data_IF_127360385214
#
_entry.id   IF_127360385214
#
_cell.length_a   1.000
_cell.length_b   1.000
_cell.length_c   1.000
_cell.angle_alpha   90.00
_cell.angle_beta   90.00
_cell.angle_gamma   90.00
#
_symmetry.space_group_name_H-M   'P 1'
#
loop_
_entity.id
_entity.type
_entity.pdbx_description
1 polymer ?
#
# COMPACT_ATOMS: atom_id res chain seq x y z
N UNK A 1 12.04 11.76 -5.47
CA UNK A 1 10.78 12.28 -5.60
C UNK A 1 10.04 12.67 -3.95
N UNK A 2 10.35 11.90 -3.09
CA UNK A 2 9.78 12.40 -1.78
C UNK A 2 10.96 12.70 -0.99
N UNK A 3 12.62 13.08 -1.11
CA UNK A 3 13.18 14.09 -0.75
C UNK A 3 12.59 15.52 -1.55
N UNK A 4 12.79 15.55 -2.74
CA UNK A 4 12.22 17.01 -3.06
C UNK A 4 10.73 17.35 -2.80
N UNK A 5 9.94 16.28 -2.81
CA UNK A 5 8.65 16.90 -2.18
C UNK A 5 8.72 17.60 -0.43
N UNK A 6 9.36 16.53 0.34
CA UNK A 6 10.21 17.45 1.68
C UNK A 6 10.53 18.78 1.35
N UNK A 7 11.83 19.30 0.62
CA UNK A 7 12.15 20.20 0.31
C UNK A 7 11.52 21.51 -0.40
N UNK A 8 10.74 21.14 -1.25
CA UNK A 8 9.82 22.11 -1.94
C UNK A 8 8.58 22.13 -1.73
N UNK A 9 7.55 20.85 -1.23
CA UNK A 9 6.18 21.57 -0.90
C UNK A 9 5.72 20.71 0.77
N UNK A 10 6.89 21.56 1.26
CA UNK A 10 6.75 21.42 2.86
C UNK A 10 5.86 22.42 3.49
N UNK A 11 5.51 23.32 3.07
CA UNK A 11 4.13 24.19 3.17
C UNK A 11 2.88 23.24 3.37
N UNK A 12 2.60 22.75 2.03
CA UNK A 12 1.43 21.98 1.54
C UNK A 12 1.01 20.95 2.26
N UNK A 13 2.64 19.95 2.55
CA UNK A 13 2.35 19.14 3.67
C UNK A 13 2.09 19.76 5.40
N UNK A 14 2.24 20.52 5.48
CA UNK A 14 2.07 21.21 6.79
C UNK A 14 0.71 21.56 6.62
N UNK A 15 0.16 21.93 5.60
CA UNK A 15 -1.49 22.46 5.47
C UNK A 15 -2.50 21.04 5.34
N UNK A 16 -1.40 20.05 5.07
CA UNK A 16 -2.29 19.03 5.06
C UNK A 16 -2.29 17.99 6.81
N UNK A 17 -1.65 18.74 7.29
CA UNK A 17 -1.51 18.78 8.99
C UNK A 17 -0.50 17.14 8.81
N UNK A 18 0.19 16.93 7.77
CA UNK A 18 1.13 15.68 7.39
C UNK A 18 2.27 15.21 8.33
N UNK A 19 2.36 14.15 9.13
CA UNK A 19 3.00 14.07 9.97
C UNK A 19 4.80 13.39 8.67
N UNK A 20 5.96 14.10 8.43
CA UNK A 20 6.45 13.51 7.83
C UNK A 20 7.87 12.75 8.52
N UNK A 21 7.27 12.09 9.59
CA UNK A 21 8.14 11.33 10.37
C UNK A 21 9.02 10.11 9.39
N UNK A 22 8.36 9.46 9.03
CA UNK A 22 7.79 8.52 8.37
C UNK A 22 9.36 8.73 6.97
N UNK A 23 8.66 9.84 6.68
CA UNK A 23 9.22 9.98 4.98
C UNK A 23 10.46 10.43 5.14
N UNK A 24 11.12 10.87 6.11
CA UNK A 24 12.10 11.55 6.39
C UNK A 24 13.12 10.05 6.86
N UNK A 25 12.45 9.59 7.58
CA UNK A 25 13.48 7.99 7.79
C UNK A 25 14.12 7.50 6.12
N UNK A 26 12.74 7.45 5.68
CA UNK A 26 12.87 7.33 3.95
C UNK A 26 14.48 7.66 3.47
N UNK A 27 14.12 9.04 3.12
CA UNK A 27 14.89 9.60 2.38
C UNK A 27 16.52 9.60 3.50
N UNK A 28 16.57 8.96 4.33
CA UNK A 28 17.93 8.16 5.21
C UNK A 28 18.24 6.96 4.70
N UNK A 29 17.38 5.80 4.33
CA UNK A 29 17.51 4.35 4.24
C UNK A 29 17.16 3.82 3.02
N UNK A 30 17.79 3.11 2.62
CA UNK A 30 17.28 2.31 1.52
C UNK A 30 16.56 1.61 1.68
N UNK A 31 15.92 1.28 0.35
CA UNK A 31 14.30 0.24 0.39
C UNK A 31 14.71 -1.22 1.04
N UNK A 32 13.75 -1.84 2.00
CA UNK A 32 14.40 -3.34 2.13
C UNK A 32 14.00 -4.04 0.59
N UNK A 33 14.32 -4.88 0.74
CA UNK A 33 14.49 -5.95 -0.72
C UNK A 33 14.02 -7.53 0.13
N UNK A 34 13.23 -7.90 -0.30
CA UNK A 34 13.11 -9.50 0.19
C UNK A 34 12.21 -10.56 -1.01
N UNK A 35 12.36 -11.55 -1.22
CA UNK A 35 11.72 -12.30 -1.84
C UNK A 35 10.31 -12.41 -1.90
N UNK A 36 9.63 -12.84 -2.80
CA UNK A 36 8.09 -13.03 -2.43
C UNK A 36 8.29 -14.70 -1.14
N UNK A 37 8.77 -15.92 -1.03
CA UNK A 37 8.62 -16.76 -0.45
C UNK A 37 9.35 -15.90 1.25
N UNK A 38 9.73 -14.97 1.24
CA UNK A 38 10.42 -14.21 2.55
C UNK A 38 9.11 -13.59 3.18
N UNK A 39 8.68 -12.74 2.33
CA UNK A 39 7.37 -12.52 2.19
C UNK A 39 5.87 -13.08 2.65
N UNK A 40 6.45 -14.33 2.24
CA UNK A 40 5.12 -15.34 2.84
C UNK A 40 5.56 -15.95 4.34
N UNK A 41 6.69 -16.35 4.58
CA UNK A 41 7.32 -16.53 5.60
C UNK A 41 7.11 -15.36 7.29
N UNK A 42 7.26 -14.42 6.62
CA UNK A 42 7.06 -13.11 7.13
C UNK A 42 4.93 -13.19 7.79
N UNK A 43 4.64 -12.94 6.83
CA UNK A 43 2.52 -12.88 7.03
C UNK A 43 2.32 -14.12 7.99
N UNK A 44 3.22 -15.09 7.70
CA UNK A 44 2.76 -16.63 8.23
C UNK A 44 3.52 -16.45 10.08
N UNK A 45 4.44 -15.85 9.79
CA UNK A 45 5.11 -15.77 11.63
C UNK A 45 4.28 -15.89 12.65
N UNK A 46 4.76 -16.35 13.69
CA UNK A 46 4.31 -15.99 15.31
C UNK A 46 4.73 -14.48 15.72
N UNK A 47 5.88 -13.87 14.84
CA UNK A 47 5.93 -12.22 15.09
C UNK A 47 4.79 -11.49 14.62
N UNK A 48 4.64 -11.52 13.55
CA UNK A 48 3.49 -11.21 12.95
C UNK A 48 2.32 -11.17 13.49
N UNK A 49 1.79 -11.97 13.69
CA UNK A 49 0.40 -12.21 14.52
C UNK A 49 0.28 -11.59 16.15
N UNK A 50 1.57 -11.51 16.84
CA UNK A 50 2.32 -10.80 18.04
C UNK A 50 1.98 -9.35 17.46
N UNK A 51 2.70 -9.03 16.75
CA UNK A 51 2.50 -7.07 16.70
C UNK A 51 0.78 -7.08 16.15
N UNK A 52 0.34 -7.88 15.47
CA UNK A 52 -1.47 -7.62 15.37
C UNK A 52 -1.99 -7.64 16.49
N UNK A 53 -2.14 -8.46 17.74
CA UNK A 53 -2.32 -8.66 18.85
C UNK A 53 -2.05 -7.14 19.32
N UNK A 54 -0.69 -6.86 19.43
CA UNK A 54 -0.39 -5.74 20.18
C UNK A 54 -0.88 -4.52 19.48
N UNK A 55 -0.97 -4.77 18.55
CA UNK A 55 -2.17 -3.49 17.81
C UNK A 55 -3.81 -3.11 18.42
N UNK A 56 -4.49 -4.25 18.32
CA UNK A 56 -5.40 -4.50 18.83
C UNK A 56 -5.68 -4.21 20.18
N UNK A 57 -4.39 -4.03 21.00
CA UNK A 57 -4.64 -3.34 22.33
C UNK A 57 -4.23 -1.94 22.57
N UNK A 58 -2.97 -1.52 21.78
CA UNK A 58 -2.85 -0.27 21.62
C UNK A 58 -4.34 0.48 20.86
N UNK A 59 -4.82 -0.18 19.70
CA UNK A 59 -6.34 0.48 19.50
C UNK A 59 -7.29 1.13 20.88
N UNK A 60 -7.39 -0.09 21.45
CA UNK A 60 -8.35 -0.41 22.08
C UNK A 60 -7.99 0.52 23.56
N UNK A 61 -6.69 0.78 23.83
CA UNK A 61 -6.40 1.77 24.72
C UNK A 61 -6.68 3.22 24.51
N UNK A 62 -5.57 3.42 23.81
CA UNK A 62 -5.91 4.78 22.76
C UNK A 62 -7.73 5.03 22.16
N UNK A 63 -8.05 4.53 21.70
CA UNK A 63 -9.73 4.47 22.16
C UNK A 63 -10.33 5.35 23.06
N UNK A 64 -10.08 4.14 24.38
CA UNK A 64 -10.51 4.86 25.93
C UNK A 64 -9.90 5.70 26.08
N UNK A 65 -8.96 6.28 26.15
CA UNK A 65 -8.20 7.37 26.47
C UNK A 65 -9.02 8.50 25.55
N UNK A 66 -9.24 8.59 24.72
CA UNK A 66 -9.76 9.95 23.72
C UNK A 66 -11.07 10.11 24.14
N UNK A 67 -11.97 8.59 24.03
CA UNK A 67 -12.97 8.61 24.99
C UNK A 67 -13.49 9.31 26.60
N UNK A 68 -12.94 9.12 27.43
CA UNK A 68 -12.15 10.21 28.21
C UNK A 68 -12.07 11.35 28.41
N UNK A 69 -10.88 12.30 26.91
CA UNK A 69 -11.10 13.04 26.35
C UNK A 69 -12.16 14.08 26.33
N UNK A 70 -12.66 13.12 25.55
CA UNK A 70 -14.01 13.93 25.13
C UNK A 70 -15.02 14.11 26.26
N UNK A 71 -15.24 13.24 26.93
CA UNK A 71 -16.14 13.44 28.11
C UNK A 71 -15.61 14.51 29.20
N UNK A 72 -14.47 14.55 29.40
CA UNK A 72 -13.53 15.88 30.39
C UNK A 72 -14.12 16.80 29.04
N UNK A 73 -13.82 16.90 28.28
CA UNK A 73 -13.92 18.54 27.31
C UNK A 73 -15.49 18.84 27.64
N UNK A 74 -16.31 18.05 27.36
CA UNK A 74 -17.83 18.33 27.39
C UNK A 74 -18.40 18.48 28.62
N UNK A 75 -17.64 17.78 29.72
CA UNK A 75 -18.03 18.43 30.87
C UNK A 75 -17.64 20.50 31.14
N UNK A 76 -16.28 20.62 30.40
CA UNK A 76 -16.13 22.07 30.17
C UNK A 76 -16.60 22.47 29.47
N UNK A 77 -17.22 22.59 28.66
CA UNK A 77 -18.20 23.03 27.69
C UNK A 77 -19.39 24.02 28.04
N UNK A 78 -19.82 23.40 28.71
CA UNK A 78 -21.29 23.83 29.55
C UNK A 78 -20.49 25.41 30.46
N UNK A 79 -19.45 25.38 31.43
CA UNK A 79 -19.41 26.83 31.84
C UNK A 79 -17.62 27.67 30.95
N UNK A 80 -17.72 27.10 29.83
CA UNK A 80 -16.94 27.28 29.29
C UNK A 80 -16.96 28.99 28.35
N UNK A 81 -15.78 30.03 27.73
CA UNK A 81 -15.80 30.64 27.34
C UNK A 81 -16.69 30.81 25.78
N UNK A 82 -17.45 31.37 24.89
CA UNK A 82 -17.59 31.66 23.48
C UNK A 82 -16.56 30.68 22.76
N UNK A 83 -15.14 31.35 22.80
CA UNK A 83 -13.92 31.06 22.40
C UNK A 83 -13.52 29.65 22.41
N UNK A 84 -13.64 29.16 23.85
CA UNK A 84 -13.29 27.90 24.15
C UNK A 84 -14.01 26.85 23.70
N UNK A 85 -15.47 26.89 23.43
CA UNK A 85 -16.35 26.51 23.37
C UNK A 85 -16.07 25.87 22.10
N UNK A 86 -15.92 26.94 20.91
CA UNK A 86 -15.37 25.95 19.46
C UNK A 86 -14.33 25.94 19.50
N UNK A 87 -13.32 25.52 20.60
CA UNK A 87 -12.10 24.61 20.58
C UNK A 87 -12.59 23.45 20.75
N UNK A 88 -13.54 23.25 21.70
CA UNK A 88 -13.81 22.49 22.40
C UNK A 88 -14.65 21.35 21.22
N UNK A 89 -15.70 22.09 20.41
CA UNK A 89 -16.34 21.88 19.38
C UNK A 89 -15.55 20.72 18.31
N UNK A 90 -14.46 21.66 18.17
CA UNK A 90 -13.45 21.40 16.75
C UNK A 90 -12.83 20.08 17.31
N UNK A 91 -12.21 19.66 18.65
CA UNK A 91 -11.85 19.00 19.22
C UNK A 91 -12.49 17.69 19.32
N UNK A 92 -14.05 17.44 19.65
CA UNK A 92 -14.53 16.46 20.12
C UNK A 92 -14.73 16.34 18.34
N UNK A 93 -15.09 16.87 16.91
CA UNK A 93 -15.04 16.68 15.70
C UNK A 93 -13.93 15.84 15.80
N UNK A 94 -13.02 15.97 16.01
CA UNK A 94 -11.42 15.31 15.65
C UNK A 94 -11.33 14.21 17.06
N UNK A 95 -11.43 14.09 18.15
CA UNK A 95 -11.75 12.54 18.77
C UNK A 95 -13.08 12.19 18.35
N UNK A 96 -13.82 12.23 17.46
CA UNK A 96 -14.95 11.47 16.81
C UNK A 96 -14.50 10.36 15.25
N UNK A 97 -13.93 11.84 14.59
CA UNK A 97 -13.34 10.72 13.62
C UNK A 97 -12.03 9.54 14.26
N UNK A 98 -11.51 10.58 15.06
CA UNK A 98 -10.17 9.29 15.77
C UNK A 98 -10.76 7.85 15.85
N UNK A 99 -11.72 8.40 16.94
CA UNK A 99 -13.09 6.90 17.25
C UNK A 99 -12.92 6.08 16.30
N UNK A 100 -13.51 6.63 15.15
CA UNK A 100 -14.43 6.08 14.42
C UNK A 100 -13.18 4.92 13.60
N UNK A 101 -12.26 5.73 13.54
CA UNK A 101 -10.60 4.94 12.70
C UNK A 101 -10.70 3.81 13.54
N UNK A 102 -10.48 3.99 14.44
CA UNK A 102 -10.06 3.23 15.76
C UNK A 102 -10.83 1.96 15.81
N UNK A 103 -12.50 1.73 15.79
CA UNK A 103 -13.65 1.33 15.44
C UNK A 103 -13.26 0.09 14.09
N UNK A 104 -13.20 1.04 13.17
CA UNK A 104 -13.05 0.12 12.01
C UNK A 104 -11.32 -0.86 11.78
N UNK A 105 -10.12 0.03 12.51
CA UNK A 105 -9.11 -0.90 12.40
C UNK A 105 -9.81 -2.01 13.51
N UNK A 106 -10.16 -2.05 14.72
CA UNK A 106 -10.70 -3.33 15.33
C UNK A 106 -11.58 -4.21 14.47
N UNK A 107 -12.63 -3.85 13.90
CA UNK A 107 -13.26 -4.42 13.26
C UNK A 107 -12.11 -5.28 11.95
N UNK A 108 -11.02 -4.70 11.14
CA UNK A 108 -10.47 -5.29 10.40
C UNK A 108 -8.45 -5.97 10.96
N UNK A 109 -8.44 -5.60 11.72
CA UNK A 109 -6.94 -6.17 12.20
C UNK A 109 -7.12 -8.15 12.71
N UNK A 110 -7.98 -7.93 13.17
CA UNK A 110 -8.51 -9.69 13.37
C UNK A 110 -9.01 -10.60 12.11
N UNK A 111 -9.31 -9.97 11.38
CA UNK A 111 -9.17 -10.67 9.77
C UNK A 111 -8.00 -9.91 8.79
N UNK A 112 -7.29 -9.45 8.99
CA UNK A 112 -5.54 -9.33 8.51
C UNK A 112 -4.93 -10.24 9.24
N UNK A 113 -5.09 -10.45 10.15
CA UNK A 113 -4.34 -11.50 11.18
C UNK A 113 -4.78 -13.26 10.60
N UNK A 114 -5.83 -13.44 10.39
CA UNK A 114 -6.38 -14.87 9.99
C UNK A 114 -6.11 -14.36 8.99
N UNK A 115 -6.24 -13.73 7.40
CA UNK A 115 -5.53 -13.80 6.00
C UNK A 115 -4.08 -13.96 6.28
N UNK A 116 -2.98 -13.39 7.00
CA UNK A 116 -1.65 -13.07 6.86
C UNK A 116 -1.60 -14.68 7.61
N UNK A 117 -2.58 -14.73 8.67
CA UNK A 117 -1.83 -16.72 9.01
C UNK A 117 -2.20 -17.72 8.19
N UNK A 118 -3.37 -17.28 7.29
CA UNK A 118 -3.69 -18.66 6.19
C UNK A 118 -3.30 -18.63 4.48
N UNK A 119 -2.26 -17.59 4.79
CA UNK A 119 -1.62 -16.92 3.70
C UNK A 119 -1.40 -18.17 3.12
N UNK A 120 -1.31 -18.59 1.32
CA UNK A 120 -0.55 -20.18 1.14
C UNK A 120 0.55 -19.84 0.09
N UNK A 121 1.23 -19.88 -0.10
CA UNK A 121 2.43 -19.91 -1.29
C UNK A 121 1.56 -19.88 -2.53
N UNK A 122 2.28 -19.36 -3.56
CA UNK A 122 1.42 -19.27 -4.86
C UNK A 122 -0.10 -18.62 -4.87
N UNK A 123 -0.34 -17.26 -4.18
CA UNK A 123 -1.76 -16.73 -4.23
C UNK A 123 -0.81 -15.38 -3.78
N UNK A 124 -1.64 -13.93 -4.34
CA UNK A 124 -1.51 -12.85 -4.98
C UNK A 124 -1.87 -12.08 -3.57
N UNK A 125 -0.79 -11.32 -3.10
CA UNK A 125 -1.40 -10.44 -1.92
C UNK A 125 -2.73 -9.48 -2.13
N UNK A 126 -3.58 -9.61 -1.12
CA UNK A 126 -4.65 -8.79 -1.02
C UNK A 126 -4.00 -7.37 -0.30
N UNK A 127 -4.82 -6.36 -0.47
CA UNK A 127 -4.74 -5.25 0.61
C UNK A 127 -4.48 -5.23 2.19
N UNK A 128 -4.91 -6.11 2.47
CA UNK A 128 -4.62 -6.46 3.94
C UNK A 128 -3.38 -7.23 4.29
N UNK A 129 -3.19 -8.28 3.12
CA UNK A 129 -1.60 -8.90 3.05
C UNK A 129 -0.30 -7.80 3.00
N UNK A 130 -0.11 -6.85 1.77
CA UNK A 130 0.36 -5.80 1.93
C UNK A 130 0.06 -4.91 3.27
N UNK A 131 -0.65 -4.03 3.36
CA UNK A 131 -0.82 -3.91 4.61
C UNK A 131 -0.10 -4.74 6.24
N UNK A 132 -0.07 -5.67 6.16
CA UNK A 132 -0.25 -7.03 7.16
C UNK A 132 1.77 -6.68 7.24
N UNK A 133 2.27 -6.73 6.05
CA UNK A 133 3.25 -7.08 5.74
C UNK A 133 4.09 -5.84 5.68
N UNK A 134 4.12 -4.21 5.03
CA UNK A 134 4.88 -3.67 5.12
C UNK A 134 4.75 -2.73 7.01
N UNK A 135 3.91 -3.22 7.26
CA UNK A 135 3.85 -3.07 9.15
C UNK A 135 5.31 -3.61 9.71
N UNK A 136 5.91 -4.43 8.94
CA UNK A 136 7.22 -4.83 9.92
C UNK A 136 8.23 -3.99 9.68
N UNK A 137 8.31 -2.91 8.71
CA UNK A 137 8.99 -2.04 7.88
C UNK A 137 8.87 -0.34 8.57
N UNK A 138 10.07 0.15 8.57
CA UNK A 138 9.97 1.71 8.95
C UNK A 138 9.70 2.42 7.42
N UNK A 139 10.39 1.27 6.41
CA UNK A 139 10.60 1.77 4.80
C UNK A 139 9.61 1.04 4.11
N UNK A 140 9.56 1.75 2.80
CA UNK A 140 8.97 0.99 1.38
C UNK A 140 9.70 -0.72 1.31
N UNK A 141 9.13 -1.74 1.23
CA UNK A 141 9.38 -2.72 0.59
C UNK A 141 9.22 -3.19 -0.42
N UNK A 142 10.34 -3.44 -0.97
CA UNK A 142 10.51 -4.32 -2.21
C UNK A 142 10.57 -5.61 -2.20
N UNK A 143 9.11 -6.56 -3.05
CA UNK A 143 9.08 -7.87 -2.97
C UNK A 143 9.16 -8.23 -4.53
N UNK A 144 10.30 -9.35 -4.59
CA UNK A 144 10.52 -9.68 -5.66
C UNK A 144 10.65 -11.39 -5.88
N UNK A 145 10.68 -11.97 -7.35
CA UNK A 145 10.77 -13.17 -7.22
C UNK A 145 9.32 -13.79 -6.93
N UNK A 146 8.21 -13.37 -7.83
CA UNK A 146 7.01 -13.72 -7.56
C UNK A 146 6.94 -15.07 -8.03
N UNK A 147 5.72 -16.35 -7.83
CA UNK A 147 5.18 -17.08 -8.31
C UNK A 147 4.74 -17.16 -9.68
N UNK A 148 5.42 -17.52 -10.82
CA UNK A 148 5.57 -17.19 -12.33
C UNK A 148 3.70 -17.61 -12.36
N UNK A 149 3.06 -18.53 -11.81
CA UNK A 149 1.38 -18.59 -12.31
C UNK A 149 0.32 -17.73 -11.55
N UNK A 150 1.02 -16.87 -10.87
CA UNK A 150 0.58 -15.55 -10.82
C UNK A 150 0.77 -14.11 -11.42
N UNK A 151 1.54 -13.89 -11.88
CA UNK A 151 2.02 -13.07 -13.13
C UNK A 151 1.43 -13.16 -14.79
N UNK A 152 1.73 -11.82 -14.68
CA UNK A 152 1.75 -12.41 -16.37
C UNK A 152 2.25 -12.90 -17.42
N UNK A 153 1.87 -13.17 -18.44
CA UNK A 153 2.90 -14.02 -19.42
C UNK A 153 3.96 -12.92 -19.89
N UNK A 154 3.82 -11.60 -19.68
CA UNK A 154 4.93 -11.21 -20.80
C UNK A 154 6.37 -11.29 -19.60
N UNK A 155 6.32 -11.04 -18.41
CA UNK A 155 6.69 -11.20 -17.53
C UNK A 155 8.46 -12.34 -17.64
N UNK A 156 9.56 -12.11 -17.48
CA UNK A 156 10.86 -12.80 -18.05
C UNK A 156 11.18 -14.05 -16.67
N UNK A 157 10.70 -15.08 -16.85
CA UNK A 157 10.99 -16.38 -15.38
C UNK A 157 12.36 -16.35 -15.23
N UNK A 158 12.98 -16.81 -13.68
CA UNK A 158 13.98 -17.48 -13.96
C UNK A 158 14.54 -18.96 -14.81
N UNK A 159 15.69 -18.95 -14.57
CA UNK A 159 16.22 -20.84 -14.89
C UNK A 159 15.24 -21.38 -14.51
N UNK A 160 14.68 -21.40 -13.42
CA UNK A 160 13.53 -22.61 -12.60
C UNK A 160 12.37 -22.51 -13.63
N UNK A 161 12.17 -21.69 -14.23
CA UNK A 161 10.60 -21.39 -14.28
C UNK A 161 9.84 -21.29 -13.23
N UNK A 162 10.10 -21.23 -12.25
CA UNK A 162 9.31 -20.96 -10.87
C UNK A 162 8.78 -19.98 -10.86
N UNK A 163 9.53 -19.07 -10.76
CA UNK A 163 9.44 -17.59 -10.70
C UNK A 163 9.66 -16.23 -11.78
N UNK A 164 8.33 -15.29 -11.35
CA UNK A 164 8.39 -14.32 -12.36
C UNK A 164 9.96 -13.14 -11.95
N UNK A 165 10.69 -12.60 -13.11
CA UNK A 165 11.47 -11.35 -12.53
C UNK A 165 10.50 -9.98 -11.95
N UNK A 166 9.84 -10.24 -11.38
CA UNK A 166 9.00 -9.48 -11.04
C UNK A 166 9.32 -8.61 -9.69
N UNK A 167 8.66 -7.01 -9.69
CA UNK A 167 9.26 -6.54 -8.62
C UNK A 167 8.09 -5.54 -7.94
N UNK A 168 7.42 -5.87 -6.91
CA UNK A 168 6.40 -4.60 -6.20
C UNK A 168 6.96 -3.66 -4.72
N UNK A 169 6.94 -2.66 -5.47
CA UNK A 169 7.26 -1.59 -4.43
C UNK A 169 6.37 -1.43 -3.69
N UNK A 170 5.72 -1.84 -2.22
CA UNK A 170 4.56 -2.03 -0.99
C UNK A 170 4.99 -0.19 -0.26
N UNK A 171 4.29 0.79 -0.24
CA UNK A 171 4.19 2.00 0.66
C UNK A 171 4.05 1.21 2.09
N UNK A 172 4.94 2.10 3.21
CA UNK A 172 4.13 1.42 4.47
C UNK A 172 2.26 2.79 4.62
N UNK A 173 2.43 2.73 6.01
CA UNK A 173 0.76 2.61 6.46
C UNK A 173 -0.32 2.52 5.91
N UNK A 174 -0.07 1.69 4.79
CA UNK A 174 -1.10 0.66 4.32
C UNK A 174 -1.66 1.30 3.32
N UNK A 175 -0.88 1.93 2.52
CA UNK A 175 -1.36 2.61 0.57
C UNK A 175 -0.84 1.31 -0.30
N UNK A 176 -0.15 0.38 0.56
CA UNK A 176 0.16 -1.07 -0.38
C UNK A 176 0.74 -0.53 -1.84
N UNK A 177 0.59 -1.45 -2.86
CA UNK A 177 1.51 -1.44 -4.16
C UNK A 177 1.30 0.37 -4.88
N UNK A 178 2.80 0.53 -4.96
CA UNK A 178 2.57 1.94 -5.31
C UNK A 178 3.43 2.15 -6.53
N UNK A 179 4.25 0.68 -7.31
CA UNK A 179 4.68 0.31 -8.17
C UNK A 179 5.12 -1.15 -8.30
N UNK A 180 5.07 -1.48 -9.95
CA UNK A 180 4.70 -2.65 -10.00
C UNK A 180 4.88 -3.21 -10.93
N UNK A 181 6.46 -3.45 -11.43
CA UNK A 181 7.34 -3.74 -12.54
C UNK A 181 7.63 -5.18 -12.81
N UNK A 182 8.73 -5.35 -14.15
CA UNK A 182 9.19 -6.43 -14.44
C UNK A 182 10.32 -6.61 -15.33
N UNK A 183 11.50 -7.90 -15.36
CA UNK A 183 12.14 -7.83 -16.66
C UNK A 183 10.82 -8.00 -17.69
N UNK A 184 11.46 -8.24 -18.88
CA UNK A 184 10.33 -8.36 -19.88
C UNK A 184 10.53 -9.50 -20.56
N UNK A 185 9.98 -10.80 -21.32
CA UNK A 185 10.30 -11.98 -21.65
C UNK A 185 11.19 -10.88 -22.98
N UNK A 186 12.33 -11.95 -23.70
CA UNK A 186 12.75 -11.05 -24.53
C UNK A 186 13.05 -12.22 -25.93
N UNK A 187 12.49 -13.63 -25.59
CA UNK A 187 12.55 -15.02 -26.14
C UNK A 187 11.10 -15.05 -26.62
N UNK A 188 11.55 -14.78 -28.29
CA UNK A 188 10.10 -15.24 -29.03
C UNK A 188 9.62 -16.09 -29.13
N UNK A 189 10.17 -17.23 -28.69
CA UNK A 189 9.83 -18.36 -28.74
C UNK A 189 9.09 -19.00 -27.57
N UNK A 190 9.65 -18.17 -26.22
CA UNK A 190 8.84 -18.23 -24.57
C UNK A 190 7.83 -17.64 -24.64
N UNK A 191 7.62 -16.20 -25.57
CA UNK A 191 6.32 -15.32 -25.44
C UNK A 191 5.26 -15.92 -25.82
N UNK A 192 5.74 -16.56 -27.22
CA UNK A 192 4.94 -17.36 -27.96
C UNK A 192 4.06 -18.82 -27.29
N UNK A 193 4.80 -19.15 -27.04
CA UNK A 193 4.56 -20.67 -25.85
C UNK A 193 3.72 -20.02 -24.46
N UNK A 194 3.70 -19.15 -24.16
CA UNK A 194 2.92 -18.51 -22.70
C UNK A 194 1.87 -17.87 -23.61
N UNK A 195 1.64 -17.72 -24.27
CA UNK A 195 0.65 -16.85 -24.83
C UNK A 195 -0.76 -17.89 -25.44
N UNK A 196 0.40 -18.91 -25.44
CA UNK A 196 -0.78 -19.99 -26.28
C UNK A 196 -1.49 -20.95 -24.80
N UNK A 197 -0.32 -20.53 -23.85
CA UNK A 197 -0.61 -21.40 -22.39
C UNK A 197 -1.53 -21.08 -21.64
N UNK A 198 -1.76 -19.28 -21.41
CA UNK A 198 -2.92 -18.72 -20.99
C UNK A 198 -3.99 -18.77 -22.24
N UNK A 199 -4.38 -19.57 -23.09
CA UNK A 199 -5.43 -19.30 -24.54
C UNK A 199 -5.75 -18.19 -25.03
N UNK A 200 -4.28 -17.07 -24.78
CA UNK A 200 -4.75 -15.70 -25.68
C UNK A 200 -4.76 -15.90 -27.20
N UNK A 201 -5.79 -14.77 -27.39
CA UNK A 201 -5.38 -14.60 -29.14
C UNK A 201 -3.83 -14.20 -29.79
N UNK A 202 -3.36 -14.93 -29.99
CA UNK A 202 -1.85 -13.95 -30.59
C UNK A 202 -1.19 -13.12 -31.52
N UNK A 203 -2.84 -13.19 -32.37
CA UNK A 203 -3.44 -11.81 -33.22
C UNK A 203 -3.38 -10.15 -32.79
N UNK A 204 -3.96 -10.21 -31.54
CA UNK A 204 -4.36 -9.26 -30.42
C UNK A 204 -3.18 -8.55 -30.19
N UNK A 205 -1.53 -9.50 -30.06
CA UNK A 205 -0.48 -9.18 -29.21
C UNK A 205 1.14 -9.61 -30.50
N UNK A 206 0.35 -9.01 -31.36
CA UNK A 206 1.40 -9.05 -32.70
C UNK A 206 2.19 -7.60 -32.92
N UNK A 207 1.64 -6.60 -32.69
CA UNK A 207 2.51 -5.78 -32.90
C UNK A 207 3.55 -5.86 -31.30
N UNK A 208 3.32 -6.63 -29.75
CA UNK A 208 3.99 -7.04 -29.30
C UNK A 208 5.18 -8.49 -29.56
N UNK A 209 4.83 -8.87 -30.13
CA UNK A 209 5.61 -10.03 -30.64
C UNK A 209 6.90 -9.30 -31.52
N UNK A 210 6.41 -8.83 -32.36
CA UNK A 210 6.95 -8.20 -33.72
C UNK A 210 8.21 -7.39 -32.40
N UNK A 211 8.36 -7.02 -31.42
CA UNK A 211 9.16 -6.43 -30.78
C UNK A 211 10.42 -7.45 -30.56
N UNK A 212 9.91 -8.37 -30.81
CA UNK A 212 10.89 -9.90 -30.40
C UNK A 212 11.44 -10.45 -31.80
N UNK A 213 10.37 -10.37 -32.98
CA UNK A 213 10.65 -11.10 -34.36
C UNK A 213 11.88 -10.15 -34.89
N UNK A 214 11.72 -8.83 -34.68
CA UNK A 214 12.59 -8.20 -35.12
C UNK A 214 13.63 -7.78 -34.77
N UNK A 215 14.05 -7.88 -33.59
CA UNK A 215 15.56 -8.15 -32.90
C UNK A 215 14.91 -7.65 -31.37
N UNK A 216 15.41 -8.09 -30.22
CA UNK A 216 15.31 -8.02 -29.00
C UNK A 216 16.48 -7.91 -28.07
N UNK A 217 16.22 -6.74 -26.86
CA UNK A 217 17.27 -6.81 -25.96
C UNK A 217 16.55 -6.85 -24.59
N UNK A 218 17.42 -7.40 -23.58
CA UNK A 218 16.69 -7.15 -22.30
C UNK A 218 16.82 -6.38 -21.90
N UNK A 219 15.45 -6.34 -21.22
CA UNK A 219 14.47 -5.22 -21.06
C UNK A 219 13.63 -5.08 -19.64
N UNK A 220 13.98 -4.07 -19.10
CA UNK A 220 12.40 -4.04 -17.96
C UNK A 220 11.47 -2.59 -18.36
N UNK A 221 10.29 -3.46 -17.32
CA UNK A 221 9.27 -1.87 -17.42
C UNK A 221 8.72 -1.88 -16.06
N UNK A 222 8.30 -0.77 -15.56
CA UNK A 222 7.52 -0.35 -14.30
C UNK A 222 6.40 0.60 -14.57
N UNK A 223 5.33 0.65 -13.87
CA UNK A 223 4.37 1.40 -13.14
C UNK A 223 4.42 1.68 -11.81
N UNK A 224 3.66 3.02 -12.08
CA UNK A 224 4.11 3.65 -11.18
C UNK A 224 2.38 4.78 -10.73
N UNK A 225 1.91 3.85 -9.10
CA UNK A 225 0.44 5.00 -9.29
C UNK A 225 0.56 5.73 -8.61
N UNK A 226 0.29 7.07 -9.87
CA UNK A 226 0.69 8.21 -9.11
C UNK A 226 -0.43 8.67 -8.16
N UNK A 227 -1.64 8.29 -8.24
CA UNK A 227 -2.42 8.74 -6.89
C UNK A 227 -2.23 8.34 -6.17
N UNK A 228 -2.19 6.78 -5.65
CA UNK A 228 -1.19 6.08 -4.96
C UNK A 228 -0.28 6.79 -3.65
N UNK A 229 0.88 7.40 -4.70
CA UNK A 229 1.74 7.73 -4.24
C UNK A 229 1.58 8.65 -3.72
N UNK A 230 0.89 9.85 -4.61
CA UNK A 230 0.28 10.88 -3.88
C UNK A 230 -0.16 11.09 -2.57
N UNK A 231 -1.62 10.29 -2.65
CA UNK A 231 -2.15 9.60 -1.45
C UNK A 231 -1.36 9.20 -0.11
N UNK A 232 0.17 8.43 -0.39
CA UNK A 232 1.10 7.98 0.48
C UNK A 232 1.27 9.11 1.37
N UNK A 233 2.40 10.13 -0.21
CA UNK A 233 3.52 11.19 0.94
C UNK A 233 2.27 12.10 1.09
N UNK A 234 1.39 12.41 0.82
CA UNK A 234 0.16 13.35 1.48
C UNK A 234 -0.21 13.20 2.59
N UNK A 235 -0.32 11.83 3.18
CA UNK A 235 -1.05 11.31 4.21
C UNK A 235 -2.54 11.33 4.02
N UNK A 236 -3.21 11.25 3.13
CA UNK A 236 -4.98 10.62 2.35
C UNK A 236 -5.26 9.99 2.77
N UNK A 237 -6.41 9.41 3.41
CA UNK A 237 -6.81 8.15 3.45
C UNK A 237 -7.33 7.99 2.32
N UNK A 238 -7.67 8.15 1.46
CA UNK A 238 -8.44 7.75 -0.03
C UNK A 238 -7.62 8.56 -1.35
N UNK A 239 -7.73 7.66 -2.54
CA UNK A 239 -6.90 7.85 -3.65
C UNK A 239 -7.87 8.77 -4.14
N UNK A 240 -8.76 9.02 -3.85
CA UNK A 240 -10.20 9.70 -4.69
C UNK A 240 -9.32 11.76 -4.16
N UNK A 241 -9.02 11.80 -3.29
CA UNK A 241 -8.64 12.94 -2.66
C UNK A 241 -7.36 13.45 -3.45
N UNK A 242 -6.54 12.86 -3.89
CA UNK A 242 -5.75 13.27 -5.14
C UNK A 242 -6.02 12.97 -6.28
N UNK A 243 -7.43 13.39 -6.90
CA UNK A 243 -7.97 13.74 -8.05
C UNK A 243 -8.62 15.03 -7.97
N UNK A 244 -8.67 16.19 -9.07
CA UNK A 244 -9.10 17.03 -8.87
C UNK A 244 -11.00 16.88 -9.40
N UNK A 245 -11.31 15.58 -9.81
CA UNK A 245 -12.81 15.43 -10.57
C UNK A 245 -13.10 13.98 -10.24
N UNK A 246 -12.80 13.33 -9.06
CA UNK A 246 -13.36 11.68 -8.83
C UNK A 246 -13.95 11.72 -9.24
N UNK A 247 -14.13 10.14 -9.95
CA UNK A 247 -15.65 9.37 -10.20
C UNK A 247 -15.55 8.41 -8.94
N UNK A 248 -17.30 8.59 -8.77
CA UNK A 248 -17.90 7.79 -7.42
C UNK A 248 -18.92 7.19 -8.15
N UNK A 249 -19.23 6.58 -7.47
CA UNK A 249 -20.77 5.77 -7.50
C UNK A 249 -21.90 6.61 -7.71
N UNK A 250 -22.75 6.31 -8.86
CA UNK A 250 -23.80 7.64 -9.18
C UNK A 250 -23.01 8.92 -9.64
N UNK A 251 -22.07 8.82 -9.55
CA UNK A 251 -21.30 10.51 -9.96
C UNK A 251 -20.31 10.22 -10.70
N UNK A 252 -20.60 10.02 -12.72
CA UNK A 252 -19.23 9.97 -13.43
C UNK A 252 -18.47 11.16 -14.15
N UNK A 253 -19.57 12.33 -13.90
CA UNK A 253 -19.39 13.99 -14.44
C UNK A 253 -18.61 14.48 -13.05
N UNK A 254 -17.94 15.87 -13.23
CA UNK A 254 -17.66 16.49 -12.26
C UNK A 254 -18.36 17.30 -11.36
#
# INVERSE_FOLDING_TARGET
IVAEVLDKYHHELALLERDTSSLKRLVEKDFVRIKYDEAVDILNSEKTAKVLDELIQQRKTDKEELLQEQDAIQKEHGSAKKWRKKQIEKRVIDIRTRVDQMEEDLRNIPKWKKSAQEFTWGSDFGGSDETVLTMQFDVPVMVTHWPAEIKAFYMKRDETDTYALGVDILAPEGYGEIVGGSQREDNLDLILARIKEEGLDPEVFDWYIDLRRFGSVPHAGFGLGLERTVAWICGLSHVRETIAFPRMMGRITP
#
